data_IF_526189259365
#
_entry.id   IF_526189259365
#
_cell.length_a   1.000
_cell.length_b   1.000
_cell.length_c   1.000
_cell.angle_alpha   90.00
_cell.angle_beta   90.00
_cell.angle_gamma   90.00
#
_symmetry.space_group_name_H-M   'P 1'
#
loop_
_entity.id
_entity.type
_entity.pdbx_description
1 polymer ?
#
# COMPACT_ATOMS: atom_id res chain seq x y z
N UNK A 1 13.85 -18.31 1.71
CA UNK A 1 12.81 -16.37 2.42
C UNK A 1 13.71 -15.25 1.27
N UNK A 2 12.88 -14.47 1.64
CA UNK A 2 13.15 -12.99 0.65
C UNK A 2 13.19 -11.83 1.15
N UNK A 3 13.97 -10.78 0.48
CA UNK A 3 14.11 -9.47 1.07
C UNK A 3 13.99 -8.71 -0.52
N UNK A 4 13.49 -7.49 0.01
CA UNK A 4 12.68 -6.68 -0.78
C UNK A 4 13.24 -5.65 -1.09
N UNK A 5 13.44 -4.78 -1.68
CA UNK A 5 14.22 -3.57 -2.07
C UNK A 5 15.83 -3.54 -2.41
N UNK A 6 16.74 -3.12 -2.57
CA UNK A 6 16.74 -2.23 -1.56
C UNK A 6 15.99 -0.75 -2.11
N UNK A 7 15.20 0.45 -0.99
CA UNK A 7 14.56 1.49 -1.23
C UNK A 7 15.39 2.42 -0.94
N UNK A 8 15.95 3.49 -1.79
CA UNK A 8 16.78 4.73 -0.77
C UNK A 8 15.95 5.99 -0.41
N UNK A 9 15.58 5.94 0.99
CA UNK A 9 15.23 7.14 1.44
C UNK A 9 15.58 8.59 0.73
N UNK A 10 14.58 9.54 1.49
CA UNK A 10 15.17 10.95 1.42
C UNK A 10 16.35 11.23 2.33
N UNK A 11 17.16 11.08 2.81
CA UNK A 11 18.80 11.04 3.72
C UNK A 11 19.76 10.16 3.08
N UNK A 12 19.04 9.43 2.12
CA UNK A 12 19.76 8.34 1.13
C UNK A 12 20.73 7.05 1.75
N UNK A 13 19.60 6.98 2.71
CA UNK A 13 19.65 5.62 3.09
C UNK A 13 18.67 4.31 2.86
N UNK A 14 19.41 3.00 2.64
CA UNK A 14 18.99 1.89 2.15
C UNK A 14 17.75 1.28 2.74
N UNK A 15 17.20 1.15 2.84
CA UNK A 15 15.88 0.44 3.38
C UNK A 15 15.59 -1.27 2.97
N UNK A 16 15.54 -2.39 2.87
CA UNK A 16 15.07 -3.88 2.66
C UNK A 16 13.77 -3.84 4.00
N UNK A 17 12.88 -4.61 3.33
CA UNK A 17 11.95 -5.52 3.93
C UNK A 17 11.70 -7.00 4.15
N UNK A 18 12.12 -7.83 5.42
CA UNK A 18 12.59 -8.93 5.21
C UNK A 18 11.51 -9.52 5.53
N UNK A 19 10.75 -10.85 4.42
CA UNK A 19 9.82 -11.80 4.76
C UNK A 19 9.69 -12.42 6.09
N UNK A 20 8.54 -13.10 6.61
CA UNK A 20 8.74 -13.79 7.59
C UNK A 20 9.30 -15.16 7.12
N UNK A 21 9.47 -15.81 8.09
CA UNK A 21 9.62 -17.38 7.97
C UNK A 21 8.24 -18.13 7.27
N UNK A 22 8.36 -18.44 5.67
CA UNK A 22 7.14 -19.54 5.15
C UNK A 22 6.72 -20.60 5.68
N UNK A 23 5.81 -20.93 6.32
CA UNK A 23 5.23 -22.41 6.82
C UNK A 23 5.35 -22.37 8.48
N UNK A 24 6.34 -23.07 9.01
CA UNK A 24 6.97 -23.49 9.79
C UNK A 24 6.95 -22.29 11.04
N UNK A 25 6.34 -20.85 10.82
CA UNK A 25 6.66 -19.83 11.65
C UNK A 25 8.40 -19.44 11.78
N UNK A 26 8.32 -18.60 12.99
CA UNK A 26 9.48 -17.83 13.25
C UNK A 26 10.70 -18.67 13.59
N UNK A 27 11.61 -18.77 12.71
CA UNK A 27 12.96 -19.40 12.98
C UNK A 27 13.63 -18.54 13.87
N UNK A 28 14.17 -18.96 15.02
CA UNK A 28 15.52 -17.95 16.00
C UNK A 28 16.45 -18.20 15.34
N UNK A 29 17.17 -19.14 14.46
CA UNK A 29 18.53 -18.83 14.03
C UNK A 29 18.31 -18.20 12.26
N UNK A 30 17.18 -17.61 12.32
CA UNK A 30 17.19 -16.43 10.91
C UNK A 30 16.39 -15.42 11.42
N UNK A 31 17.51 -14.49 12.20
CA UNK A 31 16.87 -13.10 12.78
C UNK A 31 16.56 -12.01 12.03
N UNK A 32 15.39 -10.96 12.55
CA UNK A 32 15.09 -10.00 12.07
C UNK A 32 14.04 -10.83 10.47
N UNK A 33 13.25 -12.37 11.06
CA UNK A 33 12.26 -11.97 9.58
C UNK A 33 10.78 -11.16 10.13
N UNK A 34 10.36 -11.20 9.01
CA UNK A 34 9.18 -10.27 9.61
C UNK A 34 9.21 -8.65 10.23
N UNK A 35 10.90 -8.06 9.60
CA UNK A 35 11.04 -6.65 9.89
C UNK A 35 11.70 -5.97 8.54
N UNK A 36 11.85 -4.58 8.64
CA UNK A 36 12.20 -3.77 8.12
C UNK A 36 13.47 -3.32 8.88
N UNK A 37 14.77 -3.11 7.86
CA UNK A 37 16.13 -2.87 8.22
C UNK A 37 16.51 -1.62 7.37
N UNK A 38 17.39 -0.58 8.48
CA UNK A 38 17.75 0.55 7.59
C UNK A 38 19.09 0.43 7.83
N UNK A 39 19.83 0.68 6.09
CA UNK A 39 21.40 0.72 6.18
C UNK A 39 21.57 1.99 5.64
N UNK A 40 22.63 3.03 6.58
CA UNK A 40 23.13 4.13 6.57
C UNK A 40 24.25 4.24 5.24
N UNK A 41 24.31 5.41 4.63
CA UNK A 41 25.81 5.23 3.90
C UNK A 41 26.73 5.14 4.34
N UNK A 42 27.07 4.89 5.69
CA UNK A 42 28.70 4.51 6.47
C UNK A 42 28.73 2.85 6.19
N UNK A 43 27.17 2.37 5.74
CA UNK A 43 27.26 0.88 6.26
C UNK A 43 26.94 0.69 7.39
N UNK A 44 26.18 1.11 8.43
CA UNK A 44 25.87 1.35 9.68
C UNK A 44 24.21 0.64 9.28
N UNK A 45 24.19 -0.10 10.46
CA UNK A 45 22.38 -0.88 10.15
C UNK A 45 21.74 -0.94 11.46
N UNK A 46 20.35 -0.57 11.22
CA UNK A 46 19.34 -0.65 12.52
C UNK A 46 17.92 -1.20 11.73
N UNK A 47 17.26 -2.32 12.82
CA UNK A 47 15.99 -2.80 12.58
C UNK A 47 14.84 -1.75 12.96
N UNK A 48 13.67 -1.56 11.99
CA UNK A 48 13.67 -0.40 11.93
C UNK A 48 12.06 -0.59 12.21
N UNK A 49 11.53 -1.19 11.79
CA UNK A 49 9.79 -1.81 12.09
C UNK A 49 9.61 -3.43 11.51
N UNK A 50 8.62 -3.90 12.35
CA UNK A 50 7.90 -5.54 12.24
C UNK A 50 7.00 -5.73 11.79
N UNK A 51 6.50 -7.15 11.79
CA UNK A 51 4.90 -7.38 11.21
C UNK A 51 4.62 -7.52 10.05
N UNK A 52 5.85 -7.54 9.11
CA UNK A 52 5.82 -7.98 7.85
C UNK A 52 5.49 -9.37 7.70
N UNK A 53 4.50 -10.09 6.47
CA UNK A 53 4.21 -11.31 5.61
C UNK A 53 5.44 -11.95 5.03
N UNK A 54 4.79 -11.36 3.99
CA UNK A 54 5.46 -11.61 2.51
C UNK A 54 5.50 -10.11 1.73
N UNK A 55 6.28 -9.35 2.15
CA UNK A 55 6.28 -8.10 1.40
C UNK A 55 6.61 -8.24 -0.11
N UNK A 56 6.04 -7.84 -1.01
CA UNK A 56 6.81 -7.40 -2.49
C UNK A 56 6.71 -6.72 -3.02
N UNK A 57 7.14 -4.87 -2.50
CA UNK A 57 7.27 -3.64 -2.93
C UNK A 57 7.60 -2.88 -1.67
N UNK A 58 8.96 -2.50 -2.30
CA UNK A 58 9.30 -0.88 -1.39
C UNK A 58 9.90 -0.06 -1.76
N UNK A 59 9.42 1.19 -1.30
CA UNK A 59 9.59 2.16 -2.32
C UNK A 59 9.04 3.72 -1.53
N UNK A 60 9.39 4.83 -2.07
CA UNK A 60 9.16 6.36 -1.51
C UNK A 60 7.86 6.88 -1.66
N UNK A 61 7.43 7.86 -0.93
CA UNK A 61 6.76 8.97 -1.92
C UNK A 61 7.98 9.99 -2.10
N UNK A 62 7.24 11.48 -2.87
CA UNK A 62 8.14 12.41 -3.13
C UNK A 62 9.12 13.05 -1.97
N UNK A 63 8.56 12.97 -0.74
CA UNK A 63 8.93 13.39 0.42
C UNK A 63 10.39 12.20 0.50
N UNK A 64 10.29 11.19 0.57
CA UNK A 64 11.45 10.24 0.68
C UNK A 64 11.51 9.51 2.23
N UNK A 65 9.50 9.41 2.69
CA UNK A 65 9.02 8.51 3.35
C UNK A 65 9.07 7.07 2.83
N UNK A 66 9.20 5.95 3.40
CA UNK A 66 9.56 4.96 2.85
C UNK A 66 8.09 3.73 3.08
N UNK A 67 7.65 3.27 2.15
CA UNK A 67 6.65 2.35 2.20
C UNK A 67 6.76 1.13 1.71
N UNK A 68 6.08 0.29 2.33
CA UNK A 68 6.07 -1.52 1.54
C UNK A 68 4.96 -1.98 1.51
N UNK A 69 4.60 -2.74 -0.10
CA UNK A 69 3.00 -3.24 0.12
C UNK A 69 3.42 -4.94 0.70
N UNK A 70 2.36 -5.53 1.38
CA UNK A 70 3.05 -6.91 1.72
C UNK A 70 1.05 -7.55 1.29
N UNK A 71 1.48 -8.92 1.28
CA UNK A 71 0.51 -9.93 0.56
C UNK A 71 -0.63 -9.87 1.83
N UNK A 72 -2.01 -10.71 1.16
CA UNK A 72 -2.52 -11.10 1.88
C UNK A 72 -2.29 -12.49 2.21
N UNK A 73 -2.91 -12.69 3.46
CA UNK A 73 -2.34 -14.01 4.12
C UNK A 73 -3.16 -14.35 5.72
N UNK A 74 -1.91 -14.91 6.47
CA UNK A 74 -2.18 -14.60 8.04
C UNK A 74 -2.23 -13.19 8.67
N UNK A 75 -2.84 -12.49 9.57
CA UNK A 75 -3.01 -11.27 10.38
C UNK A 75 -2.91 -10.24 9.22
N UNK A 76 -2.99 -10.84 8.04
CA UNK A 76 -3.38 -9.48 6.30
C UNK A 76 -4.45 -10.05 5.94
N UNK A 77 -6.05 -9.58 6.34
CA UNK A 77 -7.13 -10.08 5.50
C UNK A 77 -6.97 -9.41 4.03
N UNK A 78 -6.40 -8.73 3.75
CA UNK A 78 -6.45 -7.99 2.03
C UNK A 78 -4.44 -7.45 2.43
N UNK A 79 -4.18 -7.23 1.41
CA UNK A 79 -2.77 -6.55 0.88
C UNK A 79 -2.72 -4.87 1.42
N UNK A 80 -2.03 -4.45 2.01
CA UNK A 80 -1.71 -3.13 2.55
C UNK A 80 -0.71 -2.29 2.00
N UNK A 81 -0.56 -0.93 2.04
CA UNK A 81 0.19 -0.48 1.55
C UNK A 81 0.65 0.41 3.28
N UNK A 82 1.83 0.05 4.13
CA UNK A 82 2.47 0.13 5.40
C UNK A 82 3.47 1.57 5.14
N UNK A 83 3.54 2.43 6.24
CA UNK A 83 4.19 3.29 5.91
C UNK A 83 5.53 2.62 6.97
N UNK A 84 6.53 2.93 6.67
CA UNK A 84 7.73 2.19 7.29
C UNK A 84 8.64 3.42 8.32
N UNK A 85 8.37 3.31 9.73
CA UNK A 85 9.01 3.97 10.44
C UNK A 85 9.62 3.50 11.89
N UNK A 86 10.39 4.00 12.45
CA UNK A 86 11.07 3.51 13.36
C UNK A 86 9.99 2.80 14.70
N UNK A 87 9.74 1.57 15.08
CA UNK A 87 9.15 1.33 16.41
C UNK A 87 7.50 0.82 15.87
N UNK A 88 7.43 1.09 14.73
CA UNK A 88 5.93 -0.07 14.25
C UNK A 88 6.24 -0.85 14.16
N UNK A 89 4.93 -1.53 14.54
CA UNK A 89 4.37 -3.29 14.07
C UNK A 89 3.44 -3.02 13.33
N UNK A 90 3.53 -4.02 12.64
CA UNK A 90 2.52 -3.66 11.32
C UNK A 90 1.31 -5.04 11.10
N UNK A 91 1.27 -6.06 12.37
CA UNK A 91 0.74 -7.04 12.46
C UNK A 91 0.60 -8.38 12.48
N UNK A 92 1.87 -8.75 12.13
CA UNK A 92 2.32 -10.53 11.76
C UNK A 92 2.99 -10.89 13.16
N UNK A 93 2.76 -11.54 13.17
CA UNK A 93 3.20 -12.66 14.97
C UNK A 93 4.51 -12.91 14.58
N UNK A 94 5.26 -13.49 13.83
CA UNK A 94 6.56 -14.04 13.71
C UNK A 94 7.79 -13.22 13.56
N UNK A 95 7.44 -12.11 13.26
CA UNK A 95 8.35 -10.79 13.63
C UNK A 95 8.83 -10.58 15.37
N UNK A 96 7.79 -10.64 16.45
CA UNK A 96 7.78 -10.66 17.65
C UNK A 96 9.09 -11.44 18.14
N UNK A 97 8.79 -12.60 17.95
CA UNK A 97 10.05 -13.64 18.92
C UNK A 97 11.41 -12.39 18.87
N UNK A 98 11.44 -11.44 17.89
CA UNK A 98 12.77 -10.65 17.77
C UNK A 98 13.03 -9.38 18.22
N UNK A 99 11.99 -8.90 19.28
CA UNK A 99 11.20 -8.21 20.17
C UNK A 99 12.39 -7.79 21.02
N UNK A 100 12.79 -9.37 21.45
CA UNK A 100 13.81 -9.38 22.96
C UNK A 100 15.25 -9.36 22.34
N UNK A 101 15.28 -9.02 21.20
CA UNK A 101 16.70 -8.22 20.69
C UNK A 101 16.99 -7.16 21.08
N UNK A 102 18.44 -6.78 21.65
CA UNK A 102 18.74 -5.89 21.84
C UNK A 102 18.66 -5.18 21.05
N UNK A 103 18.76 -4.70 20.09
CA UNK A 103 18.54 -3.85 18.74
C UNK A 103 16.95 -3.79 18.19
N UNK A 104 15.74 -4.18 19.05
CA UNK A 104 14.98 -4.19 18.52
C UNK A 104 14.04 -2.64 18.78
N UNK A 105 13.50 -2.39 17.93
CA UNK A 105 13.04 -1.03 18.18
C UNK A 105 11.30 -0.74 18.65
N UNK A 106 10.63 -2.01 18.91
CA UNK A 106 9.30 -1.66 19.21
C UNK A 106 9.06 -3.10 20.00
N UNK A 107 8.23 -3.24 21.04
CA UNK A 107 7.74 -4.15 22.00
C UNK A 107 6.02 -4.56 21.66
N UNK A 108 5.49 -5.48 21.84
CA UNK A 108 4.15 -5.96 21.91
C UNK A 108 4.17 -6.55 23.50
N UNK A 109 3.66 -6.43 24.09
CA UNK A 109 3.49 -6.60 25.93
C UNK A 109 1.63 -8.01 25.85
N UNK A 110 2.68 -8.95 25.90
CA UNK A 110 1.77 -10.13 26.15
C UNK A 110 0.90 -10.80 24.65
N UNK A 111 0.31 -11.58 24.80
CA UNK A 111 -0.22 -12.08 23.89
C UNK A 111 -1.05 -11.22 22.64
N UNK A 112 -0.60 -11.11 21.31
CA UNK A 112 -2.00 -10.43 20.54
C UNK A 112 -3.15 -11.00 20.84
N UNK A 113 -4.00 -9.79 20.68
CA UNK A 113 -5.64 -9.82 21.10
C UNK A 113 -6.33 -10.81 19.89
N UNK A 114 -7.37 -11.69 20.34
CA UNK A 114 -7.99 -12.24 19.46
C UNK A 114 -9.70 -11.57 19.30
N UNK A 115 -10.40 -12.33 18.42
CA UNK A 115 -11.62 -11.71 18.06
C UNK A 115 -11.64 -10.71 18.19
N UNK A 116 -10.63 -9.60 17.63
CA UNK A 116 -10.97 -8.14 17.24
C UNK A 116 -10.88 -7.66 16.20
N UNK A 117 -11.67 -6.60 15.48
CA UNK A 117 -11.15 -6.11 14.05
C UNK A 117 -9.27 -5.43 14.41
N UNK A 118 -8.98 -5.29 12.88
CA UNK A 118 -7.84 -4.50 12.94
C UNK A 118 -7.80 -3.26 13.55
N UNK A 119 -8.85 -2.54 13.40
CA UNK A 119 -8.64 -0.87 14.13
C UNK A 119 -8.85 -1.06 15.68
N UNK A 120 -9.67 -2.39 16.33
CA UNK A 120 -10.04 -2.44 17.51
C UNK A 120 -8.23 -2.69 18.11
N UNK A 121 -7.75 -3.65 17.24
CA UNK A 121 -6.13 -4.77 17.72
C UNK A 121 -5.37 -3.25 17.91
N UNK A 122 -5.27 -2.62 16.80
CA UNK A 122 -4.28 -1.49 16.94
C UNK A 122 -4.38 -0.32 18.17
N UNK A 123 -6.03 -0.06 18.93
CA UNK A 123 -6.07 0.54 20.07
C UNK A 123 -5.32 -0.63 21.10
N UNK A 124 -5.38 -1.98 21.45
CA UNK A 124 -4.86 -1.93 22.40
C UNK A 124 -3.25 -2.42 21.99
N UNK A 125 -2.79 -2.76 21.01
CA UNK A 125 -1.40 -2.59 20.57
C UNK A 125 -0.97 -1.38 20.57
N UNK A 126 -0.54 -0.68 21.51
CA UNK A 126 0.58 0.15 21.31
C UNK A 126 1.38 0.20 19.88
N UNK A 127 2.09 -0.25 19.74
CA UNK A 127 3.08 -0.30 18.83
C UNK A 127 2.13 -0.49 16.89
N UNK A 128 0.93 -1.24 17.22
CA UNK A 128 0.31 -1.63 16.29
C UNK A 128 0.11 -0.22 15.22
N UNK A 129 0.76 -0.15 13.90
CA UNK A 129 0.60 1.20 13.02
C UNK A 129 -0.54 0.28 12.23
N UNK A 130 -1.53 1.10 11.78
CA UNK A 130 -2.97 0.60 10.50
C UNK A 130 -2.22 0.55 9.36
N UNK A 131 -2.37 0.40 8.31
CA UNK A 131 -1.43 0.76 6.72
C UNK A 131 -2.69 1.80 6.46
N UNK A 132 -1.13 2.86 5.53
CA UNK A 132 -2.20 3.58 4.70
C UNK A 132 -2.89 4.07 4.11
N UNK A 133 -2.97 2.41 3.13
CA UNK A 133 -4.15 2.17 2.38
C UNK A 133 -4.46 0.43 2.73
N UNK A 134 -5.59 0.42 2.47
CA UNK A 134 -5.76 -1.59 2.47
C UNK A 134 -6.58 -1.13 0.98
N UNK A 135 -5.73 -2.58 0.70
CA UNK A 135 -6.30 -2.78 -1.22
C UNK A 135 -7.13 -3.44 -0.85
N UNK A 136 -8.56 -3.09 -1.53
CA UNK A 136 -9.44 -4.28 -0.86
C UNK A 136 -9.51 -5.52 -1.68
N UNK A 137 -9.37 -6.92 -1.49
CA UNK A 137 -9.68 -8.36 -2.22
C UNK A 137 -10.66 -8.54 -2.94
N UNK A 138 -9.58 -8.53 -4.35
CA UNK A 138 -10.35 -8.94 -5.12
C UNK A 138 -10.89 -7.73 -6.08
N UNK A 139 -11.26 -6.60 -5.60
CA UNK A 139 -11.49 -5.31 -6.28
C UNK A 139 -10.86 -4.22 -6.52
N UNK A 140 -9.89 -4.37 -5.61
CA UNK A 140 -8.51 -3.89 -5.82
C UNK A 140 -7.25 -4.61 -6.11
N UNK A 141 -7.33 -6.22 -6.33
CA UNK A 141 -6.08 -6.66 -6.60
C UNK A 141 -6.27 -7.91 -5.32
N UNK A 142 -4.96 -8.91 -5.64
CA UNK A 142 -5.24 -10.08 -4.43
C UNK A 142 -3.94 -10.17 -4.02
N UNK A 143 -2.83 -9.56 -4.70
CA UNK A 143 -1.12 -9.68 -4.67
C UNK A 143 -0.71 -8.14 -5.38
N UNK A 144 -0.99 -7.40 -4.31
CA UNK A 144 0.16 -5.41 -4.59
C UNK A 144 1.20 -5.58 -4.70
N UNK A 145 2.50 -5.58 -5.82
CA UNK A 145 3.47 -5.68 -5.50
C UNK A 145 4.49 -4.19 -5.81
N UNK A 146 5.23 -3.53 -6.43
CA UNK A 146 6.25 -2.66 -6.05
C UNK A 146 5.87 -1.09 -5.91
N UNK A 147 5.87 -0.03 -5.27
CA UNK A 147 5.77 1.07 -5.35
C UNK A 147 6.54 1.89 -6.38
N UNK A 148 6.22 3.00 -7.32
CA UNK A 148 6.98 3.92 -8.00
C UNK A 148 6.48 5.28 -7.61
N UNK A 149 6.59 5.93 -6.84
CA UNK A 149 6.06 7.58 -6.80
C UNK A 149 6.13 8.33 -8.29
N UNK A 150 5.34 8.85 -8.95
CA UNK A 150 5.00 9.84 -10.15
C UNK A 150 6.10 10.64 -9.57
N UNK A 151 7.46 10.94 -10.20
CA UNK A 151 8.39 11.97 -10.41
C UNK A 151 8.14 12.82 -11.83
N UNK A 152 7.80 12.16 -12.56
CA UNK A 152 7.54 12.37 -13.76
C UNK A 152 7.27 14.17 -14.66
N UNK A 153 6.85 15.07 -13.52
CA UNK A 153 6.03 16.50 -13.15
C UNK A 153 5.84 16.52 -14.47
N UNK A 154 4.42 15.66 -14.67
CA UNK A 154 3.14 15.83 -15.42
C UNK A 154 3.19 14.91 -16.77
N UNK A 155 4.84 14.43 -17.09
CA UNK A 155 5.07 13.78 -18.04
C UNK A 155 4.05 12.22 -18.36
N UNK A 156 3.70 11.83 -17.05
CA UNK A 156 2.76 10.77 -17.49
C UNK A 156 1.50 10.81 -16.67
N UNK A 157 0.93 11.95 -17.10
CA UNK A 157 -0.54 12.64 -16.75
C UNK A 157 -0.79 13.55 -15.49
N UNK A 158 -2.03 13.62 -14.85
CA UNK A 158 -1.73 14.17 -13.91
C UNK A 158 -1.64 13.91 -12.62
N UNK A 159 -1.06 12.67 -12.68
CA UNK A 159 -1.12 12.36 -11.03
C UNK A 159 0.58 12.55 -10.19
N UNK A 160 1.04 13.37 -11.27
CA UNK A 160 2.34 13.65 -10.26
C UNK A 160 2.55 13.82 -8.94
N UNK A 161 3.37 13.21 -8.16
CA UNK A 161 3.36 12.83 -6.72
C UNK A 161 2.53 11.30 -5.86
N UNK A 162 1.49 10.98 -6.88
CA UNK A 162 1.06 10.06 -6.31
C UNK A 162 1.69 8.30 -6.45
N UNK A 163 1.61 7.46 -5.81
CA UNK A 163 2.15 6.60 -5.93
C UNK A 163 1.51 5.31 -7.15
N UNK A 164 2.05 4.42 -7.73
CA UNK A 164 1.03 3.49 -8.30
C UNK A 164 2.05 2.47 -8.03
N UNK A 165 1.17 0.75 -7.71
CA UNK A 165 1.27 -0.29 -7.07
C UNK A 165 1.35 -0.98 -8.46
N UNK A 166 2.05 -2.05 -8.77
CA UNK A 166 2.22 -2.95 -8.85
C UNK A 166 0.84 -4.16 -9.03
N UNK A 167 0.06 -4.95 -9.53
CA UNK A 167 -0.28 -5.94 -9.06
C UNK A 167 -0.50 -7.38 -10.06
N UNK A 168 0.15 -8.52 -9.03
CA UNK A 168 0.35 -9.27 -9.49
C UNK A 168 -0.42 -10.31 -10.28
N UNK A 169 -1.76 -10.69 -9.16
CA UNK A 169 -2.70 -11.96 -9.77
C UNK A 169 -3.86 -11.44 -11.04
N UNK A 170 -4.02 -9.99 -10.84
CA UNK A 170 -5.15 -9.37 -11.49
C UNK A 170 -4.54 -8.96 -12.88
N UNK A 171 -2.91 -8.78 -12.92
CA UNK A 171 -2.14 -8.25 -14.16
C UNK A 171 -2.34 -6.70 -14.53
N UNK A 172 -2.35 -5.72 -13.55
CA UNK A 172 -2.37 -4.03 -13.68
C UNK A 172 -1.60 -3.62 -13.01
N UNK A 173 -1.33 -2.18 -12.92
CA UNK A 173 -1.50 -1.23 -11.94
C UNK A 173 -2.15 0.05 -11.42
N UNK A 174 -2.22 0.04 -10.26
CA UNK A 174 -3.09 0.54 -9.61
C UNK A 174 -2.40 2.12 -9.03
N UNK A 175 -2.98 3.05 -8.78
CA UNK A 175 -2.50 4.14 -8.15
C UNK A 175 -2.96 4.68 -6.98
N UNK A 176 -2.44 5.36 -5.92
CA UNK A 176 -2.26 5.42 -4.88
C UNK A 176 -1.78 6.84 -4.62
N UNK A 177 -3.32 7.74 -3.86
CA UNK A 177 -3.39 8.87 -3.40
C UNK A 177 -2.69 9.22 -1.92
N UNK A 178 -1.90 9.90 -1.63
CA UNK A 178 -1.87 9.69 -0.01
C UNK A 178 -1.91 10.98 0.78
N UNK A 179 -2.27 11.12 1.67
CA UNK A 179 -1.88 12.24 2.18
C UNK A 179 -1.75 12.01 4.41
N UNK A 180 -1.35 13.64 4.45
CA UNK A 180 -0.79 13.06 6.13
C UNK A 180 -1.62 13.54 6.99
N UNK A 181 -2.60 13.11 8.14
CA UNK A 181 -3.06 13.70 8.81
C UNK A 181 -2.63 13.83 10.09
N UNK A 182 -2.05 14.44 10.99
CA UNK A 182 -1.42 14.55 12.60
C UNK A 182 -0.26 13.67 12.41
N UNK A 183 0.34 13.97 11.44
CA UNK A 183 1.60 13.46 11.32
C UNK A 183 1.58 11.43 10.93
N UNK A 184 0.38 10.97 10.36
CA UNK A 184 0.11 9.24 9.97
C UNK A 184 -0.21 9.69 8.76
N UNK A 185 0.15 8.86 7.53
CA UNK A 185 -0.13 8.68 6.14
C UNK A 185 -1.62 7.86 6.29
N UNK A 186 -2.23 8.26 5.56
CA UNK A 186 -3.52 7.32 4.86
C UNK A 186 -3.82 7.39 3.58
N UNK A 187 -4.45 7.17 2.98
CA UNK A 187 -5.24 7.74 1.85
C UNK A 187 -5.97 6.63 1.06
N UNK A 188 -6.28 6.94 -0.29
CA UNK A 188 -6.83 6.13 -1.31
C UNK A 188 -6.21 5.69 -2.45
N UNK A 189 -6.60 4.26 -2.87
CA UNK A 189 -6.61 3.30 -3.85
C UNK A 189 -7.70 3.42 -5.41
N UNK A 190 -6.77 3.57 -6.53
CA UNK A 190 -7.70 3.92 -8.05
C UNK A 190 -6.75 2.45 -8.67
N UNK A 191 -8.21 1.88 -9.99
CA UNK A 191 -7.39 1.24 -10.53
C UNK A 191 -6.89 1.94 -12.26
N UNK A 192 -5.54 1.79 -12.39
CA UNK A 192 -4.72 2.95 -13.53
C UNK A 192 -4.78 2.26 -14.74
N UNK A 193 -4.07 1.31 -14.92
CA UNK A 193 -3.67 0.38 -16.11
C UNK A 193 -4.20 -1.16 -16.07
N UNK A 194 -5.54 -1.83 -16.82
CA UNK A 194 -5.39 -3.11 -16.90
C UNK A 194 -4.85 -3.79 -17.98
N UNK A 195 -4.61 -5.19 -18.24
CA UNK A 195 -4.34 -5.81 -19.54
C UNK A 195 -2.81 -5.94 -19.56
N UNK A 196 -2.43 -6.09 -18.65
CA UNK A 196 -0.89 -6.27 -18.56
C UNK A 196 -0.79 -8.01 -18.87
N UNK A 197 0.08 -8.35 -19.62
CA UNK A 197 0.87 -9.29 -20.56
C UNK A 197 1.01 -10.41 -19.01
N UNK A 198 1.48 -10.42 -17.86
CA UNK A 198 1.15 -11.38 -16.78
C UNK A 198 1.62 -9.95 -15.64
N UNK A 199 1.87 -10.47 -14.42
CA UNK A 199 1.91 -9.67 -13.48
C UNK A 199 2.49 -9.08 -13.33
N UNK A 200 2.40 -8.08 -12.63
CA UNK A 200 3.22 -6.80 -12.27
C UNK A 200 4.20 -6.80 -11.31
N UNK A 201 5.28 -6.81 -11.24
CA UNK A 201 6.56 -7.14 -9.86
C UNK A 201 7.54 -6.23 -10.22
N UNK A 202 7.70 -5.26 -10.97
CA UNK A 202 8.52 -4.26 -10.62
C UNK A 202 8.42 -2.80 -11.91
N UNK A 203 8.36 -1.83 -10.83
CA UNK A 203 7.72 -0.54 -11.82
C UNK A 203 9.38 0.10 -11.99
N UNK A 204 9.45 1.31 -12.78
CA UNK A 204 10.54 2.18 -13.32
C UNK A 204 10.38 3.05 -13.82
N UNK A 205 11.06 4.41 -14.19
CA UNK A 205 10.17 5.44 -14.84
C UNK A 205 11.72 5.05 -15.95
N UNK A 206 10.93 5.12 -17.12
CA UNK A 206 12.18 5.77 -18.53
C UNK A 206 12.68 7.09 -18.26
N UNK A 207 13.57 7.34 -18.72
CA UNK A 207 14.24 8.82 -18.99
C UNK A 207 13.50 9.82 -19.52
N UNK A 208 12.35 9.44 -20.57
CA UNK A 208 11.49 9.85 -20.94
C UNK A 208 9.99 10.29 -20.49
N UNK A 209 9.86 9.86 -19.29
CA UNK A 209 8.35 9.83 -18.07
C UNK A 209 7.59 8.69 -18.63
N UNK A 210 8.32 7.63 -19.56
CA UNK A 210 6.87 6.69 -19.41
C UNK A 210 7.50 5.56 -18.55
N UNK A 211 6.65 4.68 -18.06
CA UNK A 211 6.66 3.69 -17.11
C UNK A 211 6.96 2.63 -17.55
N UNK A 212 8.42 1.95 -16.63
CA UNK A 212 8.70 0.22 -17.59
C UNK A 212 8.09 -0.77 -16.64
N UNK A 213 7.38 -1.39 -16.70
CA UNK A 213 6.93 -2.60 -16.02
C UNK A 213 7.96 -4.08 -16.11
N UNK A 214 8.23 -4.74 -15.13
CA UNK A 214 9.15 -5.59 -15.18
C UNK A 214 7.84 -6.87 -15.04
N UNK A 215 7.51 -7.77 -15.63
CA UNK A 215 6.82 -9.37 -15.20
C UNK A 215 7.27 -10.35 -15.37
N UNK A 216 6.68 -11.20 -14.46
CA UNK A 216 6.35 -12.74 -14.43
C UNK A 216 5.88 -13.54 -13.52
N UNK A 217 5.00 -14.66 -14.25
CA UNK A 217 4.07 -15.36 -13.68
C UNK A 217 4.84 -16.61 -13.48
N UNK A 218 5.90 -16.45 -13.51
CA UNK A 218 7.09 -18.04 -12.59
C UNK A 218 6.72 -17.80 -10.73
N UNK A 219 6.38 -18.78 -10.92
CA UNK A 219 5.86 -19.47 -9.60
C UNK A 219 4.23 -18.97 -8.82
N UNK A 220 3.66 -18.64 -9.34
CA UNK A 220 2.17 -18.33 -9.47
C UNK A 220 1.35 -17.41 -10.68
N UNK A 221 0.12 -17.75 -10.85
CA UNK A 221 -0.56 -17.71 -11.51
C UNK A 221 -0.88 -16.32 -11.58
N UNK A 222 -1.04 -15.52 -12.86
CA UNK A 222 -1.87 -14.58 -12.55
C UNK A 222 -2.86 -14.50 -13.87
N UNK A 223 -3.77 -13.07 -14.11
CA UNK A 223 -4.60 -13.26 -15.52
C UNK A 223 -4.20 -12.93 -16.83
N UNK A 224 -2.85 -12.40 -16.69
CA UNK A 224 -1.92 -12.00 -17.89
C UNK A 224 -1.47 -13.43 -18.33
N UNK A 225 -1.72 -14.10 -19.32
CA UNK A 225 -0.75 -15.36 -19.56
C UNK A 225 0.40 -15.61 -20.45
N UNK A 226 1.11 -14.39 -20.45
CA UNK A 226 2.50 -14.75 -20.59
C UNK A 226 3.47 -15.40 -19.36
N UNK A 227 4.76 -16.25 -19.41
CA UNK A 227 5.22 -16.18 -18.37
C UNK A 227 5.99 -15.22 -17.83
N UNK A 228 6.42 -14.88 -18.63
CA UNK A 228 7.63 -13.08 -18.37
C UNK A 228 7.03 -11.87 -19.46
N UNK A 229 7.35 -10.67 -18.95
CA UNK A 229 7.82 -9.82 -19.42
C UNK A 229 8.21 -8.56 -19.23
N UNK A 230 8.55 -7.48 -19.87
CA UNK A 230 8.52 -5.87 -20.11
C UNK A 230 8.22 -5.58 -20.88
N UNK A 231 7.07 -4.27 -19.90
CA UNK A 231 5.88 -3.59 -21.09
C UNK A 231 6.30 -2.63 -20.70
N UNK A 232 5.97 -1.26 -21.39
CA UNK A 232 6.41 0.23 -21.70
C UNK A 232 5.06 0.50 -21.63
N UNK A 233 4.78 1.49 -20.64
CA UNK A 233 2.99 1.95 -20.22
C UNK A 233 3.74 3.83 -20.79
N UNK A 234 3.15 4.56 -22.01
CA UNK A 234 3.56 5.83 -22.17
C UNK A 234 1.93 6.34 -22.23
N UNK A 235 2.12 7.53 -21.29
CA UNK A 235 0.84 8.40 -21.37
C UNK A 235 0.83 8.66 -22.68
N UNK A 236 -0.86 8.52 -23.09
CA UNK A 236 -1.72 9.00 -24.53
C UNK A 236 -1.60 10.10 -24.75
N UNK A 237 -0.99 11.20 -23.87
CA UNK A 237 -1.21 12.70 -23.61
C UNK A 237 -3.06 13.15 -23.78
N UNK A 238 -4.04 11.99 -23.37
CA UNK A 238 -5.41 12.38 -23.14
C UNK A 238 -5.47 12.14 -21.73
N UNK A 239 -6.07 12.95 -20.95
CA UNK A 239 -6.73 13.12 -19.81
C UNK A 239 -8.15 12.99 -19.07
N UNK A 240 -8.19 11.09 -18.79
CA UNK A 240 -9.27 10.75 -19.06
C UNK A 240 -10.68 11.96 -17.71
N UNK A 241 -11.85 11.95 -17.72
CA UNK A 241 -12.64 12.01 -16.23
C UNK A 241 -12.31 11.11 -15.36
N UNK A 242 -11.87 11.51 -13.89
CA UNK A 242 -11.51 10.76 -12.78
C UNK A 242 -11.20 11.06 -11.65
N UNK A 243 -11.32 10.47 -10.38
CA UNK A 243 -10.83 11.10 -9.58
C UNK A 243 -9.48 11.01 -9.48
N UNK A 244 -9.04 12.23 -8.74
CA UNK A 244 -7.36 12.80 -9.19
C UNK A 244 -7.03 12.44 -7.95
N UNK A 245 -8.06 12.75 -6.68
CA UNK A 245 -7.40 12.85 -5.23
C UNK A 245 -9.06 12.84 -4.34
N UNK A 246 -8.32 11.95 -3.02
CA UNK A 246 -9.72 11.61 -1.89
C UNK A 246 -9.15 12.20 -1.15
N UNK A 247 -9.55 13.34 -0.35
CA UNK A 247 -8.64 13.65 1.09
C UNK A 247 -10.20 13.53 2.03
N UNK A 248 -9.46 13.07 3.75
CA UNK A 248 -10.83 12.95 4.68
C UNK A 248 -10.94 14.19 5.03
N UNK A 249 -12.25 14.50 5.74
CA UNK A 249 -12.71 15.53 6.46
C UNK A 249 -13.78 14.81 7.59
N UNK A 250 -13.72 15.96 8.63
CA UNK A 250 -14.32 15.26 10.12
C UNK A 250 -15.93 14.69 9.51
N UNK A 251 -16.20 15.11 8.16
CA UNK A 251 -17.69 14.65 7.99
C UNK A 251 -17.87 14.15 6.66
N UNK A 252 -16.67 13.60 6.05
CA UNK A 252 -17.07 13.33 4.76
C UNK A 252 -15.46 13.33 3.83
N UNK A 253 -15.88 13.64 2.67
CA UNK A 253 -14.35 13.62 1.65
C UNK A 253 -14.29 14.80 0.66
N UNK A 254 -13.41 15.03 0.76
CA UNK A 254 -12.97 16.43 -0.56
C UNK A 254 -12.69 15.49 -2.03
N UNK A 255 -13.50 15.33 -2.70
CA UNK A 255 -13.19 14.51 -4.09
C UNK A 255 -12.29 15.58 -5.53
N UNK A 256 -11.03 15.27 -6.00
CA UNK A 256 -11.01 16.45 -6.66
C UNK A 256 -10.60 15.59 -8.18
N UNK A 257 -11.18 16.25 -8.93
CA UNK A 257 -11.31 15.47 -10.23
C UNK A 257 -10.19 15.85 -11.69
N UNK A 258 -9.83 14.99 -12.23
CA UNK A 258 -9.12 15.36 -13.28
C UNK A 258 -9.34 16.32 -14.08
N UNK A 259 -10.61 16.41 -14.59
CA UNK A 259 -11.60 17.37 -15.11
C UNK A 259 -12.79 17.92 -14.56
N UNK A 260 -13.26 19.35 -14.97
CA UNK A 260 -14.75 19.51 -14.34
C UNK A 260 -15.75 18.56 -14.34
N UNK A 261 -16.17 18.32 -12.97
CA UNK A 261 -17.56 17.57 -13.08
C UNK A 261 -18.68 18.01 -13.48
N UNK A 262 -19.86 17.58 -13.70
CA UNK A 262 -21.16 18.18 -14.59
C UNK A 262 -21.82 18.38 -13.05
N UNK A 263 -21.94 19.49 -12.95
CA UNK A 263 -22.61 20.17 -11.78
C UNK A 263 -23.67 19.38 -11.05
N UNK A 264 -24.98 19.22 -12.44
CA UNK A 264 -26.13 18.69 -11.64
C UNK A 264 -25.82 17.70 -10.72
N UNK A 265 -24.96 16.38 -11.61
CA UNK A 265 -24.51 15.17 -11.43
C UNK A 265 -23.89 15.34 -9.76
N UNK A 266 -22.88 16.27 -9.78
CA UNK A 266 -21.37 16.54 -8.73
C UNK A 266 -22.37 17.10 -7.50
N UNK A 267 -23.73 17.79 -7.61
CA UNK A 267 -24.24 18.41 -6.22
C UNK A 267 -25.87 17.69 -6.07
N UNK A 268 -25.70 16.02 -6.82
CA UNK A 268 -26.43 15.31 -5.98
C UNK A 268 -26.25 14.24 -5.29
N UNK A 269 -26.53 14.33 -4.21
CA UNK A 269 -26.23 13.49 -3.23
C UNK A 269 -26.40 11.52 -3.90
N UNK A 270 -27.49 11.56 -4.59
CA UNK A 270 -27.91 10.18 -5.34
C UNK A 270 -26.98 9.38 -6.12
N UNK A 271 -25.81 10.78 -6.41
CA UNK A 271 -24.91 9.98 -8.00
C UNK A 271 -23.90 9.59 -7.51
N UNK A 272 -23.81 9.53 -5.78
CA UNK A 272 -22.94 8.63 -5.04
C UNK A 272 -23.53 7.25 -4.30
N UNK A 273 -22.57 6.44 -4.06
CA UNK A 273 -22.92 5.11 -3.29
C UNK A 273 -21.80 4.81 -2.53
N UNK A 274 -21.81 4.74 -1.46
CA UNK A 274 -20.52 4.69 -0.60
C UNK A 274 -21.26 3.27 0.63
N UNK A 275 -20.11 2.82 0.85
CA UNK A 275 -20.22 1.88 1.92
C UNK A 275 -19.07 1.22 2.68
N UNK A 276 -19.09 1.42 4.11
CA UNK A 276 -17.72 1.06 5.23
C UNK A 276 -17.80 -0.34 5.38
N UNK A 277 -16.78 -0.62 5.51
CA UNK A 277 -16.31 -2.45 6.33
C UNK A 277 -14.85 -2.24 7.06
N UNK A 278 -15.02 -2.49 8.09
CA UNK A 278 -13.32 -3.31 8.43
C UNK A 278 -12.80 -4.94 8.02
N UNK A 279 -11.94 -5.02 8.86
CA UNK A 279 -11.36 -6.50 8.57
C UNK A 279 -11.18 -7.10 10.13
N UNK A 280 -11.25 -8.61 10.61
CA UNK A 280 -10.45 -9.24 11.50
C UNK A 280 -9.16 -8.99 11.78
N UNK A 281 -8.58 -9.24 12.76
CA UNK A 281 -7.26 -9.44 13.07
C UNK A 281 -7.52 -10.48 13.15
N UNK A 282 -6.53 -11.22 13.34
CA UNK A 282 -6.40 -12.81 13.06
C UNK A 282 -5.28 -13.40 12.93
N UNK A 283 -5.02 -14.91 13.05
CA UNK A 283 -4.17 -15.74 12.53
C UNK A 283 -4.08 -16.57 11.35
N UNK A 284 -5.66 -17.01 11.61
CA UNK A 284 -6.19 -17.42 9.85
C UNK A 284 -5.50 -16.55 8.59
N UNK A 285 -5.37 -17.40 7.73
CA UNK A 285 -5.30 -16.96 6.06
C UNK A 285 -6.48 -16.32 5.50
N UNK A 286 -5.93 -15.13 5.07
CA UNK A 286 -7.07 -14.39 4.37
C UNK A 286 -7.34 -13.55 6.31
N UNK A 287 -9.04 -12.89 5.30
CA UNK A 287 -10.00 -12.62 5.69
C UNK A 287 -11.41 -11.64 4.74
N UNK A 288 -12.69 -11.68 5.53
CA UNK A 288 -13.67 -11.53 4.57
C UNK A 288 -14.11 -10.07 5.58
N UNK A 289 -14.44 -9.16 4.52
CA UNK A 289 -15.45 -7.73 5.09
C UNK A 289 -16.61 -8.20 6.53
N UNK A 290 -15.87 -7.06 6.99
CA UNK A 290 -16.82 -7.57 8.71
C UNK A 290 -17.63 -5.79 9.57
N UNK A 291 -18.54 -5.64 9.74
CA UNK A 291 -18.87 -4.38 10.33
C UNK A 291 -19.77 -3.48 8.98
N UNK A 292 -19.99 -4.34 7.80
CA UNK A 292 -20.26 -4.18 6.16
C UNK A 292 -21.27 -3.01 6.37
N UNK A 293 -21.58 -1.45 6.10
CA UNK A 293 -22.21 -0.49 6.63
C UNK A 293 -22.82 0.15 5.07
N UNK A 294 -23.88 0.05 4.22
CA UNK A 294 -24.38 0.94 3.07
C UNK A 294 -24.23 2.57 4.14
N UNK A 295 -23.65 3.78 3.53
CA UNK A 295 -23.63 4.90 4.21
C UNK A 295 -24.42 6.22 3.13
N UNK A 296 -25.27 6.75 3.54
CA UNK A 296 -26.09 7.56 2.99
C UNK A 296 -24.96 9.06 2.91
N UNK A 297 -25.34 9.69 1.63
CA UNK A 297 -24.63 10.60 1.44
C UNK A 297 -25.96 11.82 1.60
N UNK A 298 -25.42 12.81 2.60
CA UNK A 298 -26.32 13.51 3.00
C UNK A 298 -26.47 15.05 2.02
N UNK A 299 -25.41 15.40 1.40
CA UNK A 299 -24.79 16.44 1.08
C UNK A 299 -23.58 15.87 0.03
N UNK A 300 -23.85 17.25 -0.70
CA UNK A 300 -22.46 16.76 -2.20
C UNK A 300 -22.24 18.31 -2.69
N UNK A 301 -21.61 18.96 -2.49
CA UNK A 301 -21.50 20.28 -2.76
C UNK A 301 -20.18 20.43 -3.67
N UNK A 302 -20.07 21.55 -4.71
CA UNK A 302 -18.71 21.63 -5.48
C UNK A 302 -18.65 23.22 -4.95
N UNK A 303 -16.86 22.44 -5.09
CA UNK A 303 -16.05 24.57 -4.29
C UNK A 303 -16.58 25.34 -5.40
N UNK A 304 -16.72 25.94 -5.00
CA UNK A 304 -16.62 27.62 -5.58
C UNK A 304 -15.67 27.95 -6.21
N UNK A 305 -14.60 27.67 -6.27
CA UNK A 305 -13.41 27.88 -6.48
C UNK A 305 -13.38 27.39 -8.35
N UNK A 306 -13.54 26.23 -8.13
CA UNK A 306 -13.28 25.67 -10.24
C UNK A 306 -12.09 25.67 -10.51
N UNK A 307 -11.04 25.60 -9.02
CA UNK A 307 -9.59 25.20 -9.46
C UNK A 307 -8.95 23.87 -9.72
N UNK A 308 -9.04 23.28 -11.13
CA UNK A 308 -8.53 21.91 -11.01
C UNK A 308 -6.92 21.62 -10.41
#
# INVERSE_FOLDING_TARGET
>A
EYAYGPAVDGAGNLWVALNCSIGKGSNPNNQWRGWSLRVKPDGSWSPMSGGFRSPSGIGTNLAGDVFATDQQGNWFPTCPLMHLKRGAFHGHADSLPFTQLPQATFKVDGELPENLTVTQAAQRIGAYQLPAVWFPYRKMGMSTTDILADSTQGKFGPFAGQLFCGEFTMSFVSRVFLEKVEGEYQGACFRFRDGLDCAALRLQWGVDGSMYIGQSNRGWNSLGTKSYGLQRLQWAGKVPFEIKTMSARPNGFVLTFTRPADPKTATNPKSYVLSSYTYPYHSKYGGEETDVKALTVKSATLDAAKKL
#
